data_IF_412412718933
#
_entry.id   IF_412412718933
#
_cell.length_a   1.000
_cell.length_b   1.000
_cell.length_c   1.000
_cell.angle_alpha   90.00
_cell.angle_beta   90.00
_cell.angle_gamma   90.00
#
_symmetry.space_group_name_H-M   'P 1'
#
loop_
_entity.id
_entity.type
_entity.pdbx_description
1 polymer ?
#
# COMPACT_ATOMS: atom_id res chain seq x y z
N UNK A 1 -21.49 25.59 -24.62
CA UNK A 1 -20.65 26.01 -24.53
C UNK A 1 -19.32 25.95 -22.92
N UNK A 2 -20.40 25.34 -22.24
CA UNK A 2 -19.92 24.92 -20.66
C UNK A 2 -19.88 23.21 -20.37
N UNK A 3 -19.64 22.14 -21.37
CA UNK A 3 -19.29 21.13 -21.04
C UNK A 3 -18.72 20.64 -22.16
N UNK A 4 -17.71 20.59 -22.32
CA UNK A 4 -16.73 18.65 -21.97
C UNK A 4 -15.38 19.60 -21.89
N UNK A 5 -14.92 19.60 -20.56
CA UNK A 5 -13.74 19.73 -19.98
C UNK A 5 -13.73 18.54 -18.94
N UNK A 6 -14.04 17.26 -19.74
CA UNK A 6 -13.17 16.36 -19.10
C UNK A 6 -11.54 16.28 -17.93
N UNK A 7 -11.81 16.14 -16.38
CA UNK A 7 -10.61 16.62 -15.82
C UNK A 7 -9.61 15.36 -16.47
N UNK A 8 -9.04 15.53 -18.07
CA UNK A 8 -8.37 14.33 -17.86
C UNK A 8 -7.19 14.13 -16.51
N UNK A 9 -7.59 12.59 -16.27
CA UNK A 9 -6.54 12.23 -14.68
C UNK A 9 -5.04 11.99 -15.56
N UNK A 10 -4.43 12.59 -14.47
CA UNK A 10 -2.89 12.33 -14.60
C UNK A 10 -2.65 10.58 -13.83
N UNK A 11 -1.68 10.27 -14.27
CA UNK A 11 -1.30 8.89 -13.68
C UNK A 11 0.53 8.90 -13.65
N UNK A 12 1.09 8.08 -12.88
CA UNK A 12 2.25 8.30 -12.51
C UNK A 12 2.13 6.31 -12.68
N UNK A 13 3.66 6.80 -13.56
CA UNK A 13 4.03 5.59 -13.92
C UNK A 13 5.52 5.08 -12.94
N UNK A 14 5.83 3.85 -12.29
CA UNK A 14 6.58 4.03 -11.44
C UNK A 14 7.26 2.47 -11.88
N UNK A 15 7.98 1.65 -11.77
CA UNK A 15 8.86 1.03 -11.87
C UNK A 15 8.45 -0.08 -10.41
N UNK A 16 7.93 -1.32 -10.86
CA UNK A 16 7.35 -2.12 -9.67
C UNK A 16 8.37 -2.66 -9.49
N UNK A 17 8.73 -2.61 -8.08
CA UNK A 17 10.24 -3.23 -7.00
C UNK A 17 9.58 -4.54 -6.87
N UNK A 18 10.66 -5.73 -8.22
CA UNK A 18 10.31 -7.55 -8.13
C UNK A 18 10.97 -7.70 -6.66
N UNK A 19 12.42 -7.44 -6.51
CA UNK A 19 12.90 -7.91 -5.50
C UNK A 19 12.96 -7.20 -4.06
N UNK A 20 11.63 -8.05 -3.45
CA UNK A 20 11.37 -7.44 -2.14
C UNK A 20 11.40 -8.64 -1.10
N UNK A 21 11.87 -7.32 0.03
CA UNK A 21 11.87 -7.90 1.14
C UNK A 21 10.64 -8.75 2.09
N UNK A 22 10.76 -10.13 2.36
CA UNK A 22 9.48 -10.33 2.46
C UNK A 22 9.63 -10.71 4.14
N UNK A 23 8.25 -10.86 4.89
CA UNK A 23 8.18 -11.61 6.24
C UNK A 23 7.25 -12.60 6.47
N UNK A 24 8.11 -14.26 6.60
CA UNK A 24 6.93 -14.91 6.46
C UNK A 24 6.49 -15.57 4.81
N UNK A 25 7.44 -14.73 4.14
CA UNK A 25 7.30 -15.13 2.43
C UNK A 25 6.05 -14.32 1.77
N UNK A 26 5.77 -13.30 2.64
CA UNK A 26 4.71 -11.86 2.31
C UNK A 26 5.20 -10.71 2.52
N UNK A 27 4.75 -9.90 0.80
CA UNK A 27 5.69 -8.55 1.21
C UNK A 27 4.38 -7.51 2.17
N UNK A 28 5.17 -6.41 2.72
CA UNK A 28 5.05 -5.56 3.34
C UNK A 28 5.70 -4.13 3.07
N UNK A 29 4.64 -2.99 4.03
CA UNK A 29 5.36 -2.11 4.02
C UNK A 29 5.39 -1.03 5.40
N UNK A 30 6.32 -0.18 6.05
CA UNK A 30 6.53 0.16 7.07
C UNK A 30 5.59 1.59 6.85
N UNK A 31 4.50 1.66 7.71
CA UNK A 31 4.13 2.87 8.07
C UNK A 31 4.42 3.08 9.15
N UNK A 32 4.76 4.58 9.15
CA UNK A 32 5.84 5.26 10.40
C UNK A 32 4.61 6.89 10.39
N UNK A 33 4.82 7.39 11.45
CA UNK A 33 3.76 8.55 12.06
C UNK A 33 4.63 9.32 12.28
N UNK A 34 4.41 10.92 11.43
CA UNK A 34 5.31 12.17 12.16
C UNK A 34 4.37 13.23 11.99
N UNK A 35 4.42 14.25 13.16
CA UNK A 35 3.83 15.54 12.83
C UNK A 35 4.91 16.51 12.63
N UNK A 36 4.48 17.98 11.85
CA UNK A 36 4.81 18.84 11.65
C UNK A 36 4.82 19.94 12.66
N UNK A 37 5.14 20.30 13.94
CA UNK A 37 4.54 21.10 15.06
C UNK A 37 5.10 22.36 14.24
N UNK A 38 6.26 22.72 14.21
CA UNK A 38 6.82 23.98 13.28
C UNK A 38 7.31 23.83 12.14
N UNK A 39 7.27 24.81 10.92
CA UNK A 39 8.01 25.12 9.97
C UNK A 39 9.29 26.24 10.13
N UNK A 40 8.89 26.86 11.06
CA UNK A 40 10.22 27.97 11.31
C UNK A 40 9.93 28.15 13.04
N UNK A 41 10.86 27.46 13.72
CA UNK A 41 11.99 26.58 13.56
C UNK A 41 11.09 25.15 13.07
N UNK A 42 11.88 24.35 12.10
CA UNK A 42 11.22 23.25 12.05
C UNK A 42 11.47 22.33 13.13
N UNK A 43 10.41 21.96 13.46
CA UNK A 43 10.23 20.96 14.62
C UNK A 43 9.05 19.54 13.50
N UNK A 44 9.73 18.50 13.92
CA UNK A 44 9.00 17.51 13.66
C UNK A 44 9.07 16.12 14.70
N UNK A 45 7.85 15.40 15.32
CA UNK A 45 7.96 14.88 16.16
C UNK A 45 7.59 13.39 15.39
N UNK A 46 8.35 12.29 15.91
CA UNK A 46 8.39 11.21 15.28
C UNK A 46 7.32 10.23 16.17
N UNK A 47 6.42 9.23 15.78
CA UNK A 47 6.20 8.39 16.20
C UNK A 47 6.25 6.72 15.71
N UNK A 48 6.88 5.76 16.61
CA UNK A 48 7.05 4.72 16.08
C UNK A 48 5.86 4.11 15.57
N UNK A 49 5.46 3.78 14.13
CA UNK A 49 4.50 3.05 13.47
C UNK A 49 4.11 1.39 13.38
N UNK A 50 4.29 1.00 12.56
CA UNK A 50 3.75 -0.86 12.33
C UNK A 50 4.01 -1.28 10.86
N UNK A 51 3.62 -2.51 10.77
CA UNK A 51 4.18 -3.35 9.33
C UNK A 51 2.83 -3.44 8.96
N UNK A 52 2.77 -2.95 7.64
CA UNK A 52 1.76 -3.43 6.86
C UNK A 52 1.63 -4.77 6.37
N UNK A 53 1.90 -6.41 6.55
CA UNK A 53 1.69 -7.49 5.86
C UNK A 53 0.51 -7.54 5.09
N UNK A 54 0.54 -8.44 3.45
CA UNK A 54 -0.20 -9.06 2.94
C UNK A 54 -0.46 -10.07 3.42
N UNK A 55 -1.74 -10.36 3.40
CA UNK A 55 -2.70 -11.93 3.10
C UNK A 55 -1.69 -13.31 2.59
N UNK A 56 -1.31 -12.83 1.50
CA UNK A 56 -0.83 -13.77 0.38
C UNK A 56 0.89 -13.65 0.41
N UNK A 57 0.94 -14.89 0.24
CA UNK A 57 2.74 -15.06 -0.26
C UNK A 57 2.97 -14.47 -1.32
N UNK A 58 3.98 -13.57 -1.58
CA UNK A 58 4.14 -13.17 -2.39
C UNK A 58 4.53 -14.46 -3.47
N UNK A 59 4.18 -13.81 -4.43
CA UNK A 59 4.30 -14.41 -5.96
C UNK A 59 3.94 -13.84 -6.91
N UNK A 60 4.20 -14.26 -8.37
CA UNK A 60 4.38 -13.11 -9.98
C UNK A 60 3.15 -14.04 -10.57
N UNK A 61 2.52 -15.14 -10.16
CA UNK A 61 1.05 -15.83 -10.86
C UNK A 61 -0.06 -14.80 -11.21
N UNK A 62 -0.09 -15.09 -12.11
CA UNK A 62 -1.25 -13.90 -12.36
C UNK A 62 -1.04 -12.84 -12.35
N UNK A 63 0.46 -11.99 -12.43
CA UNK A 63 0.43 -10.83 -12.30
C UNK A 63 -0.65 -9.67 -12.58
N UNK A 64 -0.93 -8.73 -12.15
CA UNK A 64 -2.10 -7.47 -12.93
C UNK A 64 -3.25 -8.23 -12.97
N UNK A 65 -3.87 -9.51 -12.49
CA UNK A 65 -5.27 -9.85 -12.26
C UNK A 65 -6.04 -9.02 -11.02
N UNK A 66 -6.70 -9.43 -10.35
CA UNK A 66 -7.36 -8.87 -9.31
C UNK A 66 -6.76 -9.44 -8.08
N UNK A 67 -7.00 -10.79 -7.83
CA UNK A 67 -6.43 -11.72 -7.57
C UNK A 67 -5.22 -11.76 -6.86
N UNK A 68 -4.50 -11.02 -7.92
CA UNK A 68 -2.80 -11.13 -7.16
C UNK A 68 -2.63 -9.99 -6.77
N UNK A 69 -3.51 -8.95 -6.72
CA UNK A 69 -2.73 -7.83 -6.18
C UNK A 69 -3.53 -7.53 -4.82
N UNK A 70 -3.76 -8.78 -3.88
CA UNK A 70 -3.74 -9.35 -2.64
C UNK A 70 -2.35 -9.01 -2.64
N UNK A 71 -1.67 -10.39 -3.08
CA UNK A 71 -0.24 -10.59 -2.68
C UNK A 71 0.70 -9.65 -2.92
N UNK A 72 0.49 -8.24 -3.18
CA UNK A 72 1.12 -7.33 -3.86
C UNK A 72 1.28 -5.60 -3.43
N UNK A 73 -0.40 -5.54 -3.23
CA UNK A 73 -0.46 -4.63 -2.54
C UNK A 73 -1.18 -4.97 -0.80
N UNK A 74 0.05 -4.09 -0.24
CA UNK A 74 -0.37 -4.08 1.46
C UNK A 74 -1.22 -3.35 2.28
N UNK A 75 -2.14 -2.41 0.98
CA UNK A 75 -3.53 -2.14 1.61
C UNK A 75 -4.58 -2.27 2.17
N UNK A 76 -4.83 -1.83 3.42
CA UNK A 76 -5.94 -2.59 4.34
C UNK A 76 -6.98 -2.73 3.52
N UNK A 77 -7.54 -1.91 2.25
CA UNK A 77 -8.90 -1.74 1.32
C UNK A 77 -8.85 -3.02 0.68
N UNK A 78 -7.45 -3.68 0.06
CA UNK A 78 -7.08 -4.58 -1.07
C UNK A 78 -7.55 -5.72 0.02
N UNK A 79 -6.51 -5.84 0.98
CA UNK A 79 -6.66 -6.88 1.73
C UNK A 79 -7.75 -7.10 2.98
N UNK A 80 -8.84 -6.29 2.92
CA UNK A 80 -10.03 -6.56 3.20
C UNK A 80 -11.08 -7.62 2.25
N UNK A 81 -10.43 -7.41 1.15
CA UNK A 81 -11.19 -8.32 -0.35
C UNK A 81 -11.03 -9.79 0.40
N UNK A 82 -9.65 -9.97 1.16
CA UNK A 82 -9.48 -11.65 1.05
C UNK A 82 -10.42 -12.63 1.20
N UNK A 83 -10.69 -13.31 1.19
CA UNK A 83 -12.02 -14.40 1.66
C UNK A 83 -11.83 -14.83 3.41
N UNK A 84 -10.71 -14.75 3.62
CA UNK A 84 -10.39 -15.21 5.34
C UNK A 84 -10.29 -13.76 6.07
N UNK A 85 -10.39 -12.89 5.72
CA UNK A 85 -9.77 -11.33 6.06
C UNK A 85 -9.46 -11.47 7.57
N UNK A 86 -11.05 -11.74 8.09
CA UNK A 86 -11.54 -11.84 9.29
C UNK A 86 -10.70 -12.68 10.36
N UNK A 87 -10.51 -14.22 9.79
CA UNK A 87 -9.36 -14.95 10.53
C UNK A 87 -8.04 -14.07 10.71
N UNK A 88 -7.37 -13.88 9.72
CA UNK A 88 -6.41 -13.99 9.44
C UNK A 88 -5.54 -12.47 10.12
N UNK A 89 -6.37 -11.64 10.48
CA UNK A 89 -6.14 -9.69 10.59
C UNK A 89 -7.19 -9.47 12.19
N UNK A 90 -8.25 -10.09 11.97
CA UNK A 90 -9.32 -10.03 13.61
C UNK A 90 -8.92 -10.65 14.81
#
# INVERSE_FOLDING_TARGET
>A
MRQVLSKMKSYVMQKYYEDVQLIDGRKFDIRSFMIIVSTKPFIVLYNPGYVRLCLEKYNFEGFGTNESKIAHLTNNSYQKKHKQYKELKE
#
